data_IF_708931527315
#
_entry.id   IF_708931527315
#
_cell.length_a   1.000
_cell.length_b   1.000
_cell.length_c   1.000
_cell.angle_alpha   90.00
_cell.angle_beta   90.00
_cell.angle_gamma   90.00
#
_symmetry.space_group_name_H-M   'P 1'
#
loop_
_entity.id
_entity.type
_entity.pdbx_description
1 polymer ?
#
# COMPACT_ATOMS: atom_id res chain seq x y z
N UNK A 1 45.49 -1.24 64.18
CA UNK A 1 46.14 -0.30 64.01
C UNK A 1 46.32 0.72 63.20
N UNK A 2 46.04 1.52 62.81
CA UNK A 2 45.52 3.27 62.19
C UNK A 2 46.16 3.34 60.89
N UNK A 3 45.27 3.97 59.96
CA UNK A 3 46.30 4.80 58.93
C UNK A 3 45.25 5.57 58.08
N UNK A 4 44.97 6.57 57.65
CA UNK A 4 44.03 7.49 57.10
C UNK A 4 44.81 7.77 56.49
N UNK A 5 45.31 8.38 55.24
CA UNK A 5 45.40 9.29 54.30
C UNK A 5 44.61 10.10 53.51
N UNK A 6 44.69 11.22 53.22
CA UNK A 6 43.43 12.08 52.46
C UNK A 6 44.03 12.71 51.00
N UNK A 7 43.22 12.82 50.35
CA UNK A 7 42.92 13.66 49.24
C UNK A 7 43.97 13.76 48.03
N UNK A 8 43.91 14.81 46.79
CA UNK A 8 43.87 15.39 45.88
C UNK A 8 42.59 15.23 44.90
N UNK A 9 41.55 16.70 44.97
CA UNK A 9 41.33 17.26 43.51
C UNK A 9 42.16 18.60 43.20
N UNK A 10 41.92 19.21 42.01
CA UNK A 10 41.30 18.57 40.80
C UNK A 10 41.96 19.70 39.51
N UNK A 11 41.40 19.93 38.44
CA UNK A 11 40.34 21.14 38.15
C UNK A 11 39.37 20.77 37.06
N UNK A 12 38.33 21.15 36.76
CA UNK A 12 36.72 20.84 35.93
C UNK A 12 37.25 21.88 34.73
N UNK A 13 36.55 21.54 33.58
CA UNK A 13 37.15 21.82 32.21
C UNK A 13 35.23 21.92 31.74
N UNK A 14 34.49 22.74 31.70
CA UNK A 14 33.07 21.87 30.38
C UNK A 14 33.24 22.44 29.22
N UNK A 15 32.19 21.35 28.75
CA UNK A 15 31.78 21.45 27.16
C UNK A 15 30.46 21.00 27.27
N UNK A 16 29.44 21.29 27.18
CA UNK A 16 28.04 21.03 27.00
C UNK A 16 28.16 20.97 25.46
N UNK A 17 27.44 19.66 24.63
CA UNK A 17 27.13 19.13 23.35
C UNK A 17 25.37 18.91 23.44
N UNK A 18 25.02 19.39 22.66
CA UNK A 18 23.61 19.54 22.08
C UNK A 18 22.26 18.56 22.16
N UNK A 19 21.18 18.49 22.77
CA UNK A 19 20.22 17.66 22.43
C UNK A 19 20.20 16.70 21.22
N UNK A 20 20.15 15.50 21.34
CA UNK A 20 19.38 14.51 20.51
C UNK A 20 18.06 14.88 20.57
N UNK A 21 17.39 15.34 19.83
CA UNK A 21 15.82 15.45 19.39
C UNK A 21 15.67 14.30 18.80
N UNK A 22 14.75 13.32 19.75
CA UNK A 22 14.72 12.12 19.41
C UNK A 22 13.23 12.60 18.66
N UNK A 23 13.80 12.16 17.54
CA UNK A 23 12.80 12.37 16.00
C UNK A 23 11.51 10.98 16.06
N UNK A 24 10.75 11.36 16.93
CA UNK A 24 9.32 10.38 16.80
C UNK A 24 9.03 10.34 15.89
N UNK A 25 9.45 8.92 15.31
CA UNK A 25 8.34 8.07 14.38
C UNK A 25 7.22 8.25 14.47
N UNK A 26 6.24 8.22 13.79
CA UNK A 26 4.54 8.07 14.03
C UNK A 26 4.54 6.96 14.64
N UNK A 27 4.26 6.57 15.71
CA UNK A 27 3.62 5.89 16.29
C UNK A 27 2.19 4.53 15.41
N UNK A 28 2.44 3.66 14.94
CA UNK A 28 1.24 3.52 14.00
C UNK A 28 0.34 2.72 14.78
N UNK A 29 -0.21 3.78 15.71
CA UNK A 29 -1.62 3.29 16.70
C UNK A 29 -2.56 2.10 15.73
N UNK A 30 -2.68 0.93 15.82
CA UNK A 30 -3.72 0.32 15.26
C UNK A 30 -4.65 -0.81 16.76
N UNK A 31 -4.67 0.16 17.67
CA UNK A 31 -5.67 -0.13 18.17
C UNK A 31 -6.67 1.34 18.94
N UNK A 32 -7.86 1.11 19.22
CA UNK A 32 -8.38 1.93 19.80
C UNK A 32 -9.83 1.10 20.15
N UNK A 33 -10.13 0.47 21.29
CA UNK A 33 -11.60 0.66 21.15
C UNK A 33 -11.66 1.54 22.75
N UNK A 34 -13.19 1.54 22.63
CA UNK A 34 -13.84 2.11 23.71
C UNK A 34 -14.61 1.44 23.63
N UNK A 35 -15.32 0.85 24.80
CA UNK A 35 -16.99 0.33 25.16
C UNK A 35 -17.11 1.49 26.22
N UNK A 36 -18.28 2.28 26.13
CA UNK A 36 -19.63 2.21 27.09
C UNK A 36 -20.57 2.72 26.62
N UNK A 37 -21.83 1.89 26.40
CA UNK A 37 -23.07 2.39 26.06
C UNK A 37 -23.64 4.01 26.33
N UNK A 38 -24.59 4.54 25.37
CA UNK A 38 -25.76 4.63 25.65
C UNK A 38 -26.92 4.53 25.39
N UNK A 39 -27.96 4.08 25.62
CA UNK A 39 -29.32 3.74 25.10
C UNK A 39 -30.37 4.86 25.06
N UNK A 40 -30.98 5.09 24.08
CA UNK A 40 -32.28 5.44 23.66
C UNK A 40 -33.30 4.99 22.46
N UNK A 41 -34.23 4.17 22.20
CA UNK A 41 -35.28 3.98 22.16
C UNK A 41 -35.49 5.13 21.54
N UNK A 42 -36.39 4.93 20.21
CA UNK A 42 -38.00 4.63 19.77
C UNK A 42 -38.43 5.02 18.60
N UNK A 43 -39.64 4.43 17.79
CA UNK A 43 -39.29 3.44 16.31
C UNK A 43 -40.28 4.68 15.42
N UNK A 44 -40.27 3.96 14.37
CA UNK A 44 -42.00 3.62 13.75
C UNK A 44 -41.78 3.85 11.75
N UNK A 45 -41.63 3.00 11.70
CA UNK A 45 -42.64 2.87 10.13
C UNK A 45 -44.21 3.12 9.64
N UNK A 46 -44.79 3.47 8.77
CA UNK A 46 -44.80 2.48 7.54
C UNK A 46 -45.23 2.45 6.19
N UNK A 47 -44.64 1.56 5.04
CA UNK A 47 -45.39 1.36 4.33
C UNK A 47 -46.65 2.09 3.28
N UNK A 48 -45.93 2.25 1.85
CA UNK A 48 -46.81 2.44 0.55
C UNK A 48 -46.30 2.42 -0.45
N UNK A 49 -46.89 0.89 -1.64
CA UNK A 49 -47.10 0.21 -2.63
C UNK A 49 -46.67 1.59 -4.10
N UNK A 50 -46.40 0.83 -5.07
CA UNK A 50 -46.57 0.88 -6.39
C UNK A 50 -46.83 1.90 -7.42
N UNK A 51 -46.12 2.30 -8.16
CA UNK A 51 -46.66 2.05 -9.91
C UNK A 51 -45.54 1.88 -11.11
N UNK A 52 -45.93 0.80 -11.79
CA UNK A 52 -45.09 0.53 -13.24
C UNK A 52 -45.51 1.97 -14.02
N UNK A 53 -44.52 2.68 -14.86
CA UNK A 53 -44.88 2.40 -15.77
C UNK A 53 -43.62 2.47 -16.84
N UNK A 54 -43.81 1.75 -17.99
CA UNK A 54 -43.18 1.07 -19.55
C UNK A 54 -42.57 2.29 -20.31
N UNK A 55 -41.49 1.82 -21.24
CA UNK A 55 -41.26 2.38 -22.39
C UNK A 55 -40.24 1.26 -22.79
N UNK A 56 -41.38 0.89 -24.29
CA UNK A 56 -40.57 0.22 -25.59
C UNK A 56 -39.75 0.67 -26.38
N UNK A 57 -38.69 0.84 -26.44
CA UNK A 57 -38.01 1.73 -28.30
C UNK A 57 -37.34 0.96 -28.50
N UNK A 58 -37.16 -0.20 -30.06
CA UNK A 58 -36.55 -0.56 -30.77
C UNK A 58 -35.95 0.08 -31.98
N UNK A 59 -34.76 0.52 -32.07
CA UNK A 59 -34.61 0.26 -33.71
C UNK A 59 -32.45 0.89 -33.73
N UNK A 60 -31.85 -0.01 -34.71
CA UNK A 60 -31.38 -0.30 -35.19
C UNK A 60 -30.06 1.08 -35.11
N UNK A 61 -28.77 0.62 -35.28
CA UNK A 61 -27.78 1.62 -35.64
C UNK A 61 -26.45 1.12 -35.68
N UNK A 62 -26.20 1.01 -36.90
CA UNK A 62 -24.33 -0.22 -37.09
C UNK A 62 -23.62 0.87 -37.35
N UNK A 63 -22.58 1.02 -36.77
CA UNK A 63 -21.02 1.31 -37.63
C UNK A 63 -19.82 0.57 -36.07
N UNK A 64 -18.39 0.81 -37.30
CA UNK A 64 -17.79 0.28 -36.31
C UNK A 64 -16.55 0.74 -35.72
N UNK A 65 -15.67 0.26 -35.60
CA UNK A 65 -14.07 0.85 -34.65
C UNK A 65 -13.98 1.16 -33.53
N UNK A 66 -12.87 0.81 -33.03
CA UNK A 66 -12.00 0.44 -31.54
C UNK A 66 -11.21 1.96 -31.43
N UNK A 67 -10.18 1.84 -30.08
CA UNK A 67 -10.03 2.04 -28.70
C UNK A 67 -9.74 3.52 -28.54
N UNK A 68 -10.11 4.09 -27.43
CA UNK A 68 -9.21 4.70 -26.62
C UNK A 68 -8.57 4.59 -25.58
N UNK A 69 -7.31 4.48 -25.63
CA UNK A 69 -6.54 4.24 -24.28
C UNK A 69 -6.16 5.69 -24.02
N UNK A 70 -6.31 5.82 -22.28
CA UNK A 70 -6.02 7.64 -22.06
C UNK A 70 -4.49 7.57 -21.89
N UNK A 71 -3.83 7.70 -22.58
CA UNK A 71 -2.38 8.09 -22.59
C UNK A 71 -2.06 9.29 -22.20
N UNK A 72 -2.13 9.60 -20.84
CA UNK A 72 -1.27 11.13 -19.66
C UNK A 72 0.66 10.85 -19.85
N UNK A 73 1.03 11.04 -20.67
CA UNK A 73 2.20 11.16 -21.05
C UNK A 73 2.16 12.92 -21.05
N UNK A 74 2.29 13.93 -19.71
CA UNK A 74 2.21 14.96 -19.35
C UNK A 74 4.27 15.84 -19.91
N UNK A 75 3.76 15.83 -21.04
CA UNK A 75 5.42 17.23 -21.13
C UNK A 75 5.04 18.32 -20.86
N UNK A 76 4.94 19.32 -20.09
CA UNK A 76 4.85 20.51 -19.31
C UNK A 76 6.13 21.60 -20.30
N UNK A 77 5.61 22.88 -20.89
CA UNK A 77 6.00 23.84 -21.09
C UNK A 77 6.36 24.72 -19.89
N UNK A 78 8.10 25.03 -20.13
CA UNK A 78 8.94 25.72 -18.67
C UNK A 78 7.67 26.91 -17.86
N UNK A 79 7.77 26.06 -16.96
CA UNK A 79 7.03 27.52 -16.09
C UNK A 79 5.78 27.47 -15.30
N UNK A 80 4.79 26.16 -15.68
CA UNK A 80 3.64 25.89 -14.54
C UNK A 80 4.61 24.81 -13.56
N UNK A 81 4.08 24.90 -12.12
CA UNK A 81 4.32 23.63 -11.31
C UNK A 81 3.71 22.73 -11.52
N UNK A 82 4.21 21.15 -12.56
CA UNK A 82 3.69 20.39 -12.40
C UNK A 82 2.21 19.62 -11.68
N UNK A 83 1.58 19.67 -12.01
CA UNK A 83 0.40 19.24 -11.05
C UNK A 83 -0.12 18.12 -11.42
N UNK A 84 0.47 17.07 -10.50
CA UNK A 84 -0.16 15.87 -11.11
C UNK A 84 -1.32 15.60 -9.80
N UNK A 85 -2.31 14.61 -11.11
CA UNK A 85 -3.43 14.62 -9.51
C UNK A 85 -3.87 12.71 -9.85
N UNK A 86 -4.20 12.26 -8.33
CA UNK A 86 -4.33 10.85 -8.33
C UNK A 86 -5.63 10.72 -6.96
N UNK A 87 -6.41 9.75 -7.41
CA UNK A 87 -7.22 9.63 -6.31
C UNK A 87 -6.43 8.25 -5.36
N UNK A 88 -7.66 8.42 -3.83
CA UNK A 88 -6.53 7.60 -2.83
C UNK A 88 -7.03 6.32 -3.57
N UNK A 89 -5.57 5.74 -3.06
CA UNK A 89 -5.05 4.27 -3.06
C UNK A 89 -4.47 3.98 -4.46
N UNK A 90 -4.60 5.25 -5.56
CA UNK A 90 -3.76 4.96 -7.05
C UNK A 90 -1.91 5.41 -6.69
N UNK A 91 -1.69 4.79 -7.88
CA UNK A 91 -0.18 5.04 -7.66
C UNK A 91 -0.07 5.92 -9.33
N UNK A 92 0.98 7.24 -9.46
CA UNK A 92 1.44 7.71 -10.18
C UNK A 92 2.67 7.34 -10.55
N UNK A 93 2.90 7.67 -12.11
CA UNK A 93 4.09 7.13 -12.49
C UNK A 93 4.67 8.80 -13.20
N UNK A 94 5.42 9.21 -12.14
CA UNK A 94 5.95 10.33 -12.29
C UNK A 94 7.48 10.31 -13.26
N UNK A 95 7.21 11.26 -14.44
CA UNK A 95 8.85 11.44 -14.98
C UNK A 95 9.69 12.79 -14.66
N UNK A 96 10.36 12.59 -14.42
CA UNK A 96 11.12 14.15 -14.01
C UNK A 96 12.85 14.02 -14.72
N UNK A 97 12.47 15.43 -15.80
CA UNK A 97 13.67 15.27 -16.46
C UNK A 97 14.60 16.34 -15.81
N UNK A 98 15.88 15.77 -15.82
CA UNK A 98 17.01 16.69 -15.38
C UNK A 98 18.20 17.07 -15.46
N UNK A 99 18.45 18.10 -15.81
CA UNK A 99 19.60 18.54 -16.85
C UNK A 99 21.19 18.52 -16.29
N UNK A 100 21.90 18.10 -17.15
CA UNK A 100 23.19 17.83 -16.91
C UNK A 100 23.25 16.33 -15.99
N UNK A 101 24.45 15.76 -15.61
CA UNK A 101 24.77 14.70 -14.56
C UNK A 101 24.43 14.13 -13.44
N UNK A 102 23.73 14.36 -12.69
CA UNK A 102 22.99 14.25 -11.61
C UNK A 102 23.44 12.45 -10.80
N UNK A 103 24.10 13.03 -9.80
CA UNK A 103 24.77 11.53 -8.58
C UNK A 103 23.74 11.04 -8.36
N UNK A 104 22.49 11.81 -8.15
CA UNK A 104 20.98 10.89 -7.24
C UNK A 104 20.34 11.76 -7.59
N UNK A 105 18.88 11.42 -7.79
CA UNK A 105 17.82 11.66 -7.19
C UNK A 105 17.09 10.73 -5.95
N UNK A 106 16.70 11.83 -5.47
CA UNK A 106 15.45 11.43 -4.30
C UNK A 106 14.66 12.16 -4.34
N UNK A 107 13.55 11.94 -3.08
CA UNK A 107 12.32 12.65 -3.24
C UNK A 107 11.68 12.05 -1.52
N UNK A 108 10.63 13.18 -1.48
CA UNK A 108 9.65 12.76 0.10
C UNK A 108 8.02 13.30 -0.74
N UNK A 109 7.31 12.85 -0.24
CA UNK A 109 5.91 13.24 -0.54
C UNK A 109 5.60 12.98 0.64
N UNK A 110 5.06 13.72 1.66
CA UNK A 110 4.76 13.64 3.20
C UNK A 110 6.04 13.72 3.83
N UNK A 111 5.54 12.67 4.33
CA UNK A 111 6.62 12.00 5.13
C UNK A 111 7.32 10.37 5.13
N UNK A 112 6.91 10.66 3.83
CA UNK A 112 6.93 8.93 3.01
C UNK A 112 8.53 9.46 1.69
N UNK A 113 9.30 8.64 1.90
CA UNK A 113 10.56 8.23 0.86
C UNK A 113 9.99 7.99 -0.35
N UNK A 114 10.22 8.57 -1.58
CA UNK A 114 9.82 8.49 -3.05
C UNK A 114 11.49 7.95 -3.53
N UNK A 115 11.44 6.87 -3.87
CA UNK A 115 12.68 6.29 -4.95
C UNK A 115 12.49 6.55 -6.08
N UNK A 116 13.61 7.77 -6.80
CA UNK A 116 13.85 7.77 -8.27
C UNK A 116 14.59 6.81 -8.59
N UNK A 117 14.34 6.38 -10.16
CA UNK A 117 15.31 5.18 -10.78
C UNK A 117 15.22 5.86 -11.76
N UNK A 118 16.75 5.99 -12.79
CA UNK A 118 17.07 6.45 -14.01
C UNK A 118 15.71 5.54 -15.15
N UNK A 119 15.38 6.46 -16.29
CA UNK A 119 14.48 5.61 -17.49
C UNK A 119 15.53 5.82 -18.30
N UNK A 120 16.17 7.11 -19.03
CA UNK A 120 16.42 7.21 -20.05
C UNK A 120 17.15 8.08 -20.07
N UNK A 121 18.58 8.84 -20.86
CA UNK A 121 19.14 10.30 -20.90
C UNK A 121 18.39 11.60 -19.80
N UNK A 122 19.10 11.32 -18.85
CA UNK A 122 18.71 12.52 -18.08
C UNK A 122 17.41 12.85 -17.38
N UNK A 123 16.26 11.10 -17.61
CA UNK A 123 15.26 11.50 -17.38
C UNK A 123 15.24 10.47 -16.08
N UNK A 124 14.65 10.55 -14.90
CA UNK A 124 13.95 9.88 -13.98
C UNK A 124 13.01 9.47 -13.55
N UNK A 125 12.30 8.45 -13.34
CA UNK A 125 11.03 8.13 -12.75
C UNK A 125 11.66 7.59 -11.43
N UNK A 126 9.94 8.19 -11.03
CA UNK A 126 9.47 7.70 -10.03
C UNK A 126 8.02 6.94 -9.68
N UNK A 127 7.68 6.14 -8.52
CA UNK A 127 6.37 5.57 -8.12
C UNK A 127 6.17 6.47 -7.17
N UNK A 128 5.36 6.69 -7.17
CA UNK A 128 3.93 7.52 -5.59
C UNK A 128 3.13 6.58 -5.43
N UNK A 129 2.74 6.05 -4.30
CA UNK A 129 2.00 5.63 -3.84
C UNK A 129 0.86 6.93 -2.58
N UNK A 130 -0.06 7.07 -2.96
CA UNK A 130 -1.19 7.92 -2.71
C UNK A 130 -2.21 6.59 -2.02
N UNK A 131 -1.95 6.17 -0.25
CA UNK A 131 -2.76 6.13 -0.02
C UNK A 131 -3.76 5.98 0.76
N UNK A 132 -4.31 4.64 0.84
CA UNK A 132 -6.31 5.01 0.67
C UNK A 132 -6.66 5.97 2.04
N UNK A 133 -5.78 6.31 3.20
CA UNK A 133 -6.05 7.11 3.75
C UNK A 133 -5.82 8.47 3.86
N UNK A 134 -4.83 8.93 2.68
CA UNK A 134 -4.58 10.65 2.77
C UNK A 134 -5.42 11.08 2.51
N UNK A 135 -5.37 11.89 3.67
CA UNK A 135 -6.34 13.67 3.51
C UNK A 135 -6.30 14.20 2.07
N UNK A 136 -7.41 14.50 1.36
CA UNK A 136 -8.07 14.36 -0.02
C UNK A 136 -8.13 16.13 -0.50
N UNK A 137 -6.56 16.33 -0.36
CA UNK A 137 -5.88 17.99 -0.34
C UNK A 137 -4.73 17.79 -1.36
N UNK A 138 -4.59 19.22 -1.98
CA UNK A 138 -3.14 19.49 -2.46
C UNK A 138 -1.73 18.77 -1.58
N UNK A 139 -0.59 18.42 -1.65
CA UNK A 139 0.42 18.18 -1.18
C UNK A 139 1.52 18.08 -1.96
N UNK A 140 3.09 18.36 -1.80
CA UNK A 140 4.05 18.80 -2.57
C UNK A 140 4.85 17.12 -2.50
N UNK A 141 5.62 16.73 -3.43
CA UNK A 141 6.62 15.86 -3.43
C UNK A 141 7.88 17.20 -4.11
N UNK A 142 8.53 16.67 -3.30
CA UNK A 142 9.87 17.27 -2.84
C UNK A 142 11.09 16.35 -3.62
N UNK A 143 11.65 16.54 -4.82
CA UNK A 143 12.79 15.42 -5.43
C UNK A 143 13.88 16.99 -4.21
N UNK A 144 14.83 15.80 -4.50
CA UNK A 144 16.28 16.43 -4.40
C UNK A 144 17.39 16.02 -5.44
N UNK A 145 18.33 16.77 -6.27
CA UNK A 145 18.66 16.17 -7.10
C UNK A 145 20.30 16.82 -6.40
N UNK A 146 21.02 15.86 -6.57
CA UNK A 146 22.33 15.94 -5.99
C UNK A 146 23.35 15.84 -7.01
N UNK A 147 24.30 16.88 -7.64
CA UNK A 147 25.20 16.58 -9.00
C UNK A 147 26.96 16.76 -7.35
N UNK A 148 28.02 16.58 -8.28
CA UNK A 148 28.85 16.58 -7.99
C UNK A 148 29.46 17.68 -7.06
N UNK A 149 29.12 18.93 -7.45
CA UNK A 149 29.76 19.92 -7.13
C UNK A 149 28.05 21.24 -6.07
N UNK A 150 27.00 20.69 -6.43
CA UNK A 150 25.72 21.44 -6.24
C UNK A 150 24.54 20.31 -5.72
N UNK A 151 24.04 21.27 -4.95
CA UNK A 151 22.30 20.30 -5.09
C UNK A 151 20.66 21.39 -5.62
N UNK A 152 20.11 20.59 -6.01
CA UNK A 152 18.94 21.49 -6.68
C UNK A 152 17.84 20.64 -6.61
N UNK A 153 16.44 21.39 -6.19
CA UNK A 153 15.15 20.63 -5.62
C UNK A 153 14.84 21.46 -6.65
N UNK A 154 13.17 20.76 -6.76
CA UNK A 154 12.11 20.36 -7.51
C UNK A 154 11.01 20.39 -6.79
N UNK A 155 9.98 21.39 -7.27
CA UNK A 155 8.66 20.67 -6.47
C UNK A 155 7.91 20.58 -7.19
N UNK A 156 6.84 19.74 -7.10
CA UNK A 156 6.03 19.09 -7.79
C UNK A 156 4.74 18.96 -6.92
N UNK A 157 3.35 19.25 -7.46
CA UNK A 157 2.28 19.89 -6.93
C UNK A 157 1.08 18.34 -7.20
N UNK A 158 1.24 17.38 -5.89
CA UNK A 158 -0.16 16.11 -6.12
C UNK A 158 -1.42 16.49 -5.29
N UNK A 159 -2.41 16.70 -6.31
CA UNK A 159 -3.31 16.86 -5.55
C UNK A 159 -3.76 15.38 -5.30
N UNK A 160 -4.44 15.07 -4.11
CA UNK A 160 -5.16 13.78 -3.67
C UNK A 160 -6.37 13.83 -3.85
N UNK A 161 -7.14 13.18 -4.69
CA UNK A 161 -8.74 12.84 -4.79
C UNK A 161 -9.53 12.27 -4.32
N UNK A 162 -10.34 12.78 -3.00
CA UNK A 162 -11.20 11.69 -2.28
C UNK A 162 -11.22 10.30 -3.51
N UNK A 163 -11.77 8.89 -2.59
CA UNK A 163 -12.34 8.23 -3.06
C UNK A 163 -13.06 7.45 -2.18
N UNK A 164 -14.85 7.35 -2.88
CA UNK A 164 -14.99 6.57 -1.95
C UNK A 164 -15.60 4.82 -2.52
N UNK A 165 -14.70 4.12 -1.41
CA UNK A 165 -14.30 2.66 -1.56
C UNK A 165 -15.55 2.01 -1.02
N UNK A 166 -16.73 2.72 -0.58
CA UNK A 166 -18.02 1.98 -0.14
C UNK A 166 -17.73 2.01 1.35
N UNK A 167 -18.80 0.61 1.97
CA UNK A 167 -19.04 0.19 3.09
C UNK A 167 -19.71 -1.33 2.94
N UNK A 168 -19.30 -2.04 4.22
CA UNK A 168 -19.56 -3.07 4.47
C UNK A 168 -20.31 -3.15 6.07
N UNK A 169 -21.22 -3.06 6.09
CA UNK A 169 -21.83 -3.47 7.93
C UNK A 169 -22.49 -4.95 7.05
N UNK A 170 -22.02 -6.20 8.31
CA UNK A 170 -22.78 -6.93 9.24
C UNK A 170 -23.11 -7.07 10.70
N UNK A 171 -23.95 -7.87 10.94
CA UNK A 171 -24.47 -8.31 12.02
C UNK A 171 -23.86 -10.07 12.25
N UNK A 172 -23.29 -10.01 13.37
CA UNK A 172 -22.39 -11.40 13.81
C UNK A 172 -23.07 -11.96 14.92
N UNK A 173 -23.24 -13.06 15.46
CA UNK A 173 -22.60 -13.51 17.12
C UNK A 173 -21.67 -13.06 17.44
N UNK A 174 -21.52 -12.94 18.92
CA UNK A 174 -20.10 -12.16 19.49
C UNK A 174 -19.36 -12.79 19.96
N UNK A 175 -19.01 -14.25 19.37
CA UNK A 175 -18.43 -15.43 19.85
C UNK A 175 -17.75 -15.99 18.53
N UNK A 176 -18.16 -14.57 17.06
CA UNK A 176 -17.92 -14.88 15.67
C UNK A 176 -16.92 -13.52 15.32
N UNK A 177 -17.02 -12.53 16.23
CA UNK A 177 -16.81 -11.27 16.34
C UNK A 177 -15.30 -10.87 17.42
N UNK A 178 -15.78 -11.21 18.65
CA UNK A 178 -14.55 -11.08 19.36
C UNK A 178 -13.06 -12.27 19.59
N UNK A 179 -11.92 -11.57 19.31
CA UNK A 179 -11.28 -12.47 19.58
C UNK A 179 -10.44 -12.73 20.92
N UNK A 180 -10.06 -13.87 21.50
CA UNK A 180 -9.58 -14.58 22.30
C UNK A 180 -7.93 -14.11 22.77
N UNK A 181 -8.02 -14.07 23.83
CA UNK A 181 -6.33 -13.38 24.05
C UNK A 181 -5.27 -13.75 23.38
N UNK A 182 -5.42 -15.20 22.88
CA UNK A 182 -4.00 -15.96 22.57
C UNK A 182 -4.35 -15.53 20.84
N UNK A 183 -5.04 -15.36 20.30
CA UNK A 183 -5.51 -14.96 18.99
C UNK A 183 -5.07 -13.16 18.70
N UNK A 184 -5.37 -12.54 19.80
CA UNK A 184 -5.06 -10.85 19.87
C UNK A 184 -3.18 -11.00 19.85
N UNK A 185 -2.61 -12.16 20.78
CA UNK A 185 -1.12 -12.01 21.16
C UNK A 185 -1.09 -12.46 19.93
N UNK A 186 -1.02 -13.80 19.22
CA UNK A 186 -0.34 -14.03 18.17
C UNK A 186 -0.35 -13.29 17.22
N UNK A 187 -1.99 -12.31 16.65
CA UNK A 187 -1.79 -11.18 15.48
C UNK A 187 -0.91 -10.58 16.15
N UNK A 188 -0.78 -9.74 17.21
CA UNK A 188 0.04 -8.51 17.79
C UNK A 188 1.24 -9.03 17.17
N UNK A 189 2.18 -10.48 17.56
CA UNK A 189 3.34 -10.54 17.12
C UNK A 189 3.50 -10.80 15.79
N UNK A 190 2.26 -11.33 15.01
CA UNK A 190 2.50 -11.13 13.29
C UNK A 190 2.65 -9.84 12.72
N UNK A 191 1.79 -8.86 13.39
CA UNK A 191 2.16 -7.58 12.86
C UNK A 191 3.22 -7.09 12.84
N UNK A 192 4.19 -7.39 13.78
CA UNK A 192 5.31 -6.70 13.89
C UNK A 192 6.20 -7.53 13.36
N UNK A 193 6.27 -8.49 12.84
CA UNK A 193 6.77 -9.17 11.39
C UNK A 193 6.88 -8.62 10.70
N UNK A 194 5.35 -8.73 9.84
CA UNK A 194 4.72 -7.88 8.71
C UNK A 194 5.44 -6.59 8.70
N UNK A 195 5.69 -5.56 9.69
CA UNK A 195 6.08 -4.47 9.78
C UNK A 195 7.78 -4.27 9.90
N UNK A 196 8.33 -5.49 10.53
CA UNK A 196 10.00 -5.49 10.46
C UNK A 196 9.78 -5.58 8.46
N UNK A 197 9.06 -6.31 7.72
CA UNK A 197 9.56 -6.23 5.89
C UNK A 197 9.39 -5.16 5.61
N UNK A 198 8.16 -4.57 6.16
CA UNK A 198 8.11 -3.04 5.20
C UNK A 198 9.00 -2.21 5.42
N UNK A 199 9.59 -2.58 6.87
CA UNK A 199 10.71 -1.03 7.50
C UNK A 199 12.00 -1.59 6.82
N UNK A 200 12.64 -2.63 6.31
CA UNK A 200 13.11 -2.96 5.18
C UNK A 200 13.17 -2.20 3.80
N UNK A 201 14.23 -1.31 3.36
CA UNK A 201 14.15 -0.90 1.95
C UNK A 201 15.32 -1.17 0.85
N UNK A 202 15.46 -1.87 -0.07
CA UNK A 202 15.98 -2.92 -1.53
C UNK A 202 15.71 -1.30 -2.14
N UNK A 203 17.23 -0.66 -2.11
CA UNK A 203 17.57 0.07 -2.98
C UNK A 203 17.67 0.21 -4.92
N UNK A 204 17.75 -1.22 -5.00
CA UNK A 204 17.76 -2.14 -6.36
C UNK A 204 16.20 -2.13 -6.60
N UNK A 205 15.91 -1.95 -8.31
CA UNK A 205 14.86 -1.97 -9.05
C UNK A 205 14.77 -2.92 -9.41
N UNK A 206 13.84 -4.12 -8.91
CA UNK A 206 14.29 -5.61 -9.36
C UNK A 206 13.27 -6.08 -10.54
N UNK A 207 12.39 -5.46 -11.05
CA UNK A 207 10.97 -5.11 -11.90
C UNK A 207 11.77 -4.21 -13.15
N UNK A 208 11.29 -4.82 -14.32
CA UNK A 208 12.01 -3.91 -15.90
C UNK A 208 10.64 -4.11 -16.64
N UNK A 209 9.83 -4.85 -16.30
CA UNK A 209 8.15 -5.18 -17.06
C UNK A 209 7.22 -4.65 -16.46
N UNK A 210 5.85 -4.67 -17.04
CA UNK A 210 4.82 -4.55 -16.94
C UNK A 210 4.51 -5.46 -15.72
N UNK A 211 3.18 -4.99 -14.78
CA UNK A 211 2.95 -6.08 -13.75
C UNK A 211 2.07 -6.71 -14.64
N UNK A 212 2.17 -8.05 -13.88
CA UNK A 212 0.70 -8.70 -13.80
C UNK A 212 -0.35 -9.00 -12.85
N UNK A 213 -1.65 -9.16 -13.60
CA UNK A 213 -2.91 -9.63 -12.19
C UNK A 213 -1.78 -11.25 -11.97
N UNK A 214 -2.24 -11.50 -10.79
CA UNK A 214 -1.17 -13.14 -10.32
C UNK A 214 -2.09 -14.00 -10.38
N UNK A 215 -3.42 -13.94 -10.91
CA UNK A 215 -4.20 -15.52 -11.25
C UNK A 215 -5.57 -15.08 -11.96
N UNK A 216 -6.00 -16.22 -12.78
CA UNK A 216 -7.10 -16.03 -13.27
C UNK A 216 -8.32 -16.07 -12.53
N UNK A 217 -9.16 -15.35 -12.65
CA UNK A 217 -10.22 -15.26 -11.81
C UNK A 217 -11.04 -13.73 -11.84
N UNK A 218 -12.25 -13.78 -10.98
CA UNK A 218 -12.80 -12.52 -10.77
C UNK A 218 -12.74 -11.56 -9.70
N UNK A 219 -12.13 -10.29 -10.21
CA UNK A 219 -11.81 -9.21 -9.17
C UNK A 219 -13.36 -9.14 -8.64
N UNK A 220 -13.70 -8.76 -7.01
CA UNK A 220 -14.48 -8.75 -6.07
C UNK A 220 -14.55 -6.89 -5.76
N UNK A 221 -13.54 -5.93 -6.68
CA UNK A 221 -13.59 -4.90 -6.16
C UNK A 221 -13.32 -4.06 -4.62
N UNK A 222 -13.17 -5.22 -4.12
CA UNK A 222 -12.81 -5.00 -2.54
C UNK A 222 -11.41 -4.14 -2.39
N UNK A 223 -10.57 -3.40 -2.84
CA UNK A 223 -9.92 -2.48 -2.37
C UNK A 223 -10.29 -1.07 -1.74
N UNK A 224 -9.82 -0.69 -0.26
CA UNK A 224 -10.46 0.36 0.50
C UNK A 224 -11.61 0.36 1.24
N UNK A 225 -12.22 -1.25 0.42
CA UNK A 225 -13.36 -1.11 1.45
C UNK A 225 -13.75 -1.14 3.20
N UNK A 226 -14.37 -0.07 3.47
CA UNK A 226 -14.79 0.20 4.85
C UNK A 226 -15.30 -1.53 5.89
N UNK A 227 -15.30 -1.99 6.78
CA UNK A 227 -16.11 -2.98 7.10
C UNK A 227 -16.63 -2.72 8.45
N UNK A 228 -17.68 -2.87 8.39
CA UNK A 228 -18.31 -2.78 10.23
C UNK A 228 -18.49 -4.32 10.48
N UNK A 229 -18.52 -4.32 12.00
CA UNK A 229 -19.14 -5.86 12.29
C UNK A 229 -19.51 -5.07 14.08
N UNK A 230 -21.36 -5.55 13.81
CA UNK A 230 -21.59 -5.17 14.82
C UNK A 230 -21.66 -3.77 15.38
N UNK A 231 -21.44 -3.10 14.51
CA UNK A 231 -21.56 -0.84 14.56
C UNK A 231 -20.39 -0.80 14.80
N UNK A 232 -19.01 -1.91 14.96
CA UNK A 232 -17.92 -1.69 15.26
C UNK A 232 -17.04 -1.35 13.89
N UNK A 233 -16.33 0.20 13.40
CA UNK A 233 -15.15 -0.50 12.53
C UNK A 233 -14.29 -1.53 12.42
N UNK A 234 -13.57 -1.71 11.56
CA UNK A 234 -12.84 -2.31 11.27
C UNK A 234 -11.46 -1.78 10.20
N UNK A 235 -10.37 -2.62 10.34
CA UNK A 235 -9.64 -2.44 8.77
C UNK A 235 -10.44 -1.97 7.68
N UNK A 236 -9.94 -0.83 7.04
CA UNK A 236 -10.29 -1.18 5.41
C UNK A 236 -9.35 -2.28 4.65
N UNK A 237 -10.09 -2.81 3.76
CA UNK A 237 -9.83 -3.76 3.11
C UNK A 237 -8.44 -3.45 2.22
N UNK A 238 -7.08 -3.85 2.35
CA UNK A 238 -6.06 -3.02 1.84
C UNK A 238 -5.19 -3.84 0.98
N UNK A 239 -6.23 -4.72 0.14
CA UNK A 239 -5.56 -5.45 -1.11
C UNK A 239 -7.11 -5.49 -2.21
N UNK A 240 -7.15 -6.32 -2.86
CA UNK A 240 -7.95 -6.74 -4.10
C UNK A 240 -8.22 -7.85 -3.80
N UNK A 241 -9.30 -8.59 -3.76
CA UNK A 241 -9.87 -9.82 -3.81
C UNK A 241 -9.97 -10.64 -4.77
N UNK A 242 -9.70 -11.30 -5.55
CA UNK A 242 -9.76 -12.24 -6.61
C UNK A 242 -10.45 -13.93 -6.59
N UNK A 243 -11.59 -13.59 -7.10
CA UNK A 243 -12.27 -15.34 -6.67
C UNK A 243 -11.54 -16.27 -7.76
N UNK A 244 -11.38 -17.20 -7.02
CA UNK A 244 -10.36 -18.08 -7.88
C UNK A 244 -10.59 -19.73 -7.42
N UNK A 245 -11.08 -20.60 -8.08
CA UNK A 245 -11.15 -22.09 -7.61
C UNK A 245 -9.99 -22.69 -6.91
N UNK A 246 -10.06 -23.59 -5.55
CA UNK A 246 -9.00 -23.98 -4.62
C UNK A 246 -8.00 -24.88 -5.28
N UNK A 247 -6.72 -24.23 -5.39
CA UNK A 247 -5.73 -25.15 -6.02
C UNK A 247 -5.26 -24.37 -7.56
N UNK A 248 -6.51 -22.94 -7.97
CA UNK A 248 -5.68 -22.23 -9.19
C UNK A 248 -3.73 -21.94 -8.74
N UNK A 249 -3.30 -21.44 -9.85
CA UNK A 249 -1.87 -21.47 -9.49
C UNK A 249 -2.11 -19.69 -9.79
N UNK A 250 -1.02 -19.30 -8.67
CA UNK A 250 -0.76 -17.90 -8.14
C UNK A 250 0.64 -17.71 -9.26
N UNK A 251 0.75 -16.48 -9.48
CA UNK A 251 1.81 -15.87 -10.21
C UNK A 251 2.54 -14.70 -9.57
N UNK A 252 3.66 -14.91 -9.69
CA UNK A 252 4.36 -13.31 -8.97
C UNK A 252 4.51 -12.41 -9.92
N UNK A 253 3.33 -11.12 -9.48
CA UNK A 253 3.05 -10.29 -10.17
C UNK A 253 4.34 -9.30 -10.80
N UNK A 254 5.49 -9.41 -10.98
CA UNK A 254 7.17 -8.97 -11.05
C UNK A 254 7.52 -9.89 -10.38
N UNK A 255 9.14 -9.50 -11.19
CA UNK A 255 10.15 -9.94 -10.30
C UNK A 255 10.42 -9.27 -9.21
N UNK A 256 11.19 -10.39 -8.04
CA UNK A 256 11.08 -9.78 -6.44
C UNK A 256 12.12 -10.62 -5.78
N UNK A 257 12.17 -10.40 -4.67
CA UNK A 257 12.55 -10.87 -3.17
C UNK A 257 11.66 -11.41 -2.87
N UNK A 258 11.45 -12.71 -2.17
CA UNK A 258 10.28 -13.47 -1.57
C UNK A 258 10.96 -12.89 0.11
N UNK A 259 10.28 -12.03 0.54
CA UNK A 259 10.50 -11.18 2.05
C UNK A 259 9.88 -12.56 3.34
N UNK A 260 8.75 -12.77 3.00
CA UNK A 260 8.28 -13.40 4.31
C UNK A 260 7.13 -15.08 3.61
N UNK A 261 7.14 -15.68 3.90
CA UNK A 261 6.33 -17.08 3.50
C UNK A 261 6.16 -17.29 5.04
N UNK A 262 4.98 -17.10 5.39
CA UNK A 262 4.12 -17.52 7.24
C UNK A 262 2.78 -17.21 7.15
N UNK A 263 2.57 -18.22 8.00
CA UNK A 263 0.54 -18.43 8.00
C UNK A 263 0.61 -17.74 9.33
N UNK A 264 -0.52 -16.42 8.56
CA UNK A 264 -0.59 -15.98 9.79
C UNK A 264 -2.32 -15.70 10.58
N UNK A 265 -2.56 -15.75 11.50
CA UNK A 265 -4.20 -16.07 11.85
C UNK A 265 -5.40 -14.93 10.89
N UNK A 266 -5.22 -14.09 10.66
CA UNK A 266 -6.05 -13.30 9.68
C UNK A 266 -5.94 -13.68 8.48
N UNK A 267 -4.52 -13.56 7.70
CA UNK A 267 -4.39 -13.93 6.04
C UNK A 267 -4.52 -15.27 5.74
N UNK A 268 -4.26 -15.97 6.86
CA UNK A 268 -3.76 -17.18 6.58
C UNK A 268 -2.38 -17.36 5.92
N UNK A 269 -1.67 -18.64 5.06
CA UNK A 269 -0.61 -18.86 4.62
C UNK A 269 -0.63 -17.50 3.28
N UNK A 270 0.79 -16.55 3.05
CA UNK A 270 0.98 -15.74 2.79
C UNK A 270 2.34 -15.87 1.96
N UNK A 271 2.72 -15.18 0.86
CA UNK A 271 4.00 -14.91 0.31
C UNK A 271 4.08 -13.23 0.35
N UNK A 272 4.58 -12.94 0.72
CA UNK A 272 5.19 -11.02 0.50
C UNK A 272 6.18 -11.10 -0.49
N UNK A 273 6.79 -10.14 -1.72
CA UNK A 273 7.71 -9.99 -2.66
C UNK A 273 7.84 -8.49 -2.42
N UNK A 274 9.38 -8.79 -2.13
CA UNK A 274 9.89 -7.24 -2.14
C UNK A 274 10.40 -7.07 -3.95
N UNK A 275 10.03 -5.68 -4.53
CA UNK A 275 10.18 -5.54 -6.06
C UNK A 275 11.31 -4.39 -5.44
N UNK A 276 11.82 -3.93 -5.38
CA UNK A 276 12.61 -2.96 -4.75
C UNK A 276 11.97 -1.69 -4.71
N UNK A 277 13.01 -0.58 -4.14
CA UNK A 277 12.25 0.91 -4.11
C UNK A 277 11.49 1.09 -3.51
N UNK A 278 11.03 0.23 -2.58
CA UNK A 278 10.24 0.21 -1.58
C UNK A 278 8.46 -0.30 -2.23
N UNK A 279 8.56 -1.24 -3.15
CA UNK A 279 7.83 -1.67 -3.72
C UNK A 279 7.40 -3.26 -3.21
N UNK A 280 5.78 -3.40 -2.64
CA UNK A 280 5.63 -4.86 -2.62
C UNK A 280 4.29 -5.23 -2.75
N UNK A 281 4.26 -6.66 -3.19
CA UNK A 281 3.03 -7.54 -2.90
C UNK A 281 2.83 -8.58 -2.62
N UNK A 282 1.44 -8.79 -2.22
CA UNK A 282 0.94 -9.83 -0.97
C UNK A 282 0.37 -10.66 -1.59
N UNK A 283 0.13 -12.04 -1.46
CA UNK A 283 -0.36 -12.91 -1.83
C UNK A 283 -0.92 -13.72 -0.82
N UNK A 284 -2.34 -13.58 -0.26
CA UNK A 284 -3.22 -14.19 0.65
C UNK A 284 -3.56 -14.96 0.63
N UNK A 285 -4.32 -15.73 2.10
CA UNK A 285 -5.37 -16.96 1.92
C UNK A 285 -4.49 -18.21 1.18
N UNK A 286 -3.74 -18.49 0.75
CA UNK A 286 -2.87 -19.40 0.04
C UNK A 286 -3.20 -21.03 0.62
N UNK A 287 -3.55 -22.13 -0.55
CA UNK A 287 -3.34 -23.70 -0.08
C UNK A 287 -2.11 -23.86 0.26
N UNK A 288 -1.03 -23.58 -0.72
CA UNK A 288 0.37 -23.81 -0.66
C UNK A 288 1.11 -22.48 -1.16
N UNK A 289 2.46 -22.80 -0.57
CA UNK A 289 3.55 -21.62 -0.91
C UNK A 289 4.20 -22.64 -1.84
N UNK A 290 4.76 -22.14 -3.03
CA UNK A 290 6.34 -23.00 -3.68
C UNK A 290 7.57 -22.26 -3.79
N UNK A 291 7.86 -21.37 -3.00
CA UNK A 291 8.59 -20.57 -2.65
C UNK A 291 9.16 -20.62 -1.54
N UNK A 292 10.45 -19.76 -1.56
CA UNK A 292 11.13 -19.65 0.23
C UNK A 292 11.64 -19.00 0.64
N UNK A 293 11.54 -17.71 1.93
CA UNK A 293 11.77 -16.32 1.80
C UNK A 293 13.78 -16.50 1.66
N UNK A 294 13.99 -15.49 0.94
CA UNK A 294 14.95 -15.18 0.26
C UNK A 294 15.53 -15.64 -1.01
N UNK A 295 14.25 -16.13 -1.82
CA UNK A 295 14.16 -16.78 -2.91
C UNK A 295 14.25 -15.34 -3.90
N UNK A 296 14.68 -15.29 -5.09
CA UNK A 296 14.12 -14.45 -6.40
C UNK A 296 13.30 -15.08 -6.76
N UNK A 297 12.23 -14.44 -7.23
CA UNK A 297 11.49 -14.95 -8.06
C UNK A 297 11.52 -14.17 -9.53
N UNK A 298 10.67 -14.86 -10.94
CA UNK A 298 10.60 -14.14 -11.99
C UNK A 298 9.12 -13.61 -11.55
N UNK A 299 9.07 -12.46 -12.73
CA UNK A 299 7.65 -12.39 -13.23
C UNK A 299 6.53 -13.37 -13.81
N UNK A 300 5.35 -13.98 -13.49
CA UNK A 300 5.37 -14.93 -13.68
C UNK A 300 5.10 -16.14 -13.71
N UNK A 301 6.10 -16.11 -12.64
CA UNK A 301 6.72 -18.16 -12.02
C UNK A 301 5.25 -18.06 -10.98
N UNK A 302 5.21 -19.19 -10.84
CA UNK A 302 4.37 -20.04 -9.60
C UNK A 302 4.81 -19.72 -8.54
N UNK A 303 4.10 -19.21 -7.37
CA UNK A 303 4.82 -18.74 -6.35
C UNK A 303 3.52 -19.31 -5.21
N UNK A 304 2.19 -20.12 -5.53
CA UNK A 304 1.71 -21.12 -4.77
C UNK A 304 0.35 -21.19 -5.69
N UNK A 305 -0.72 -21.66 -4.66
CA UNK A 305 -1.83 -21.75 -5.18
C UNK A 305 -2.95 -21.31 -4.20
N UNK A 306 -3.67 -20.45 -4.90
CA UNK A 306 -5.25 -20.12 -4.21
C UNK A 306 -6.00 -21.20 -3.25
N UNK A 307 -6.14 -20.51 -2.13
CA UNK A 307 -6.75 -21.42 -1.17
C UNK A 307 -7.63 -20.72 -0.33
N UNK A 308 -7.96 -20.98 0.88
CA UNK A 308 -8.89 -20.56 2.07
C UNK A 308 -8.28 -21.01 3.51
N UNK A 309 -7.19 -20.55 3.44
CA UNK A 309 -6.36 -20.24 4.36
C UNK A 309 -6.58 -19.08 5.78
N UNK A 310 -6.68 -19.23 6.80
CA UNK A 310 -6.50 -17.71 7.46
C UNK A 310 -8.32 -17.74 7.99
N UNK A 311 -8.76 -16.22 7.42
CA UNK A 311 -10.53 -15.80 7.78
C UNK A 311 -10.57 -15.65 6.85
N UNK A 312 -10.42 -16.54 5.55
CA UNK A 312 -11.65 -16.62 4.68
C UNK A 312 -12.78 -16.94 4.44
N UNK A 313 -13.53 -17.27 3.78
CA UNK A 313 -14.95 -17.30 3.53
C UNK A 313 -15.22 -18.63 2.78
N UNK A 314 -14.51 -18.27 1.83
CA UNK A 314 -14.44 -19.68 0.92
C UNK A 314 -12.97 -18.98 -0.56
N UNK A 315 -13.10 -20.05 -1.51
CA UNK A 315 -11.40 -19.92 -2.18
C UNK A 315 -11.57 -18.13 -2.95
N UNK A 316 -10.54 -17.57 -3.01
CA UNK A 316 -9.91 -16.52 -2.96
C UNK A 316 -8.47 -16.38 -2.85
N UNK A 317 -7.90 -15.70 -4.15
CA UNK A 317 -6.63 -14.65 -3.42
C UNK A 317 -7.01 -13.20 -3.39
N UNK A 318 -6.26 -13.24 -1.88
CA UNK A 318 -6.31 -11.40 -1.54
C UNK A 318 -4.99 -11.21 -2.15
N UNK A 319 -4.79 -10.31 -3.02
CA UNK A 319 -3.87 -9.82 -3.67
C UNK A 319 -3.46 -8.45 -2.94
N UNK A 320 -2.67 -8.19 -2.64
CA UNK A 320 -2.35 -6.04 -2.34
C UNK A 320 -0.75 -6.16 -2.38
N UNK A 321 -0.81 -4.73 -2.77
CA UNK A 321 0.08 -3.73 -3.23
C UNK A 321 0.48 -2.82 -2.01
N UNK A 322 2.08 -2.69 -2.07
CA UNK A 322 2.14 -1.31 -0.63
C UNK A 322 3.49 -0.93 -1.29
N UNK A 323 3.37 0.71 -1.51
CA UNK A 323 4.49 1.63 -2.34
C UNK A 323 4.29 2.58 -1.02
N UNK A 324 5.79 2.90 -1.28
CA UNK A 324 6.29 3.71 -0.51
C UNK A 324 6.09 4.26 0.91
N UNK A 325 5.57 3.00 1.49
CA UNK A 325 4.33 3.55 3.15
C UNK A 325 3.27 3.37 2.93
N UNK A 326 2.87 3.11 1.33
CA UNK A 326 1.43 3.48 1.34
C UNK A 326 0.58 2.01 1.14
N UNK A 327 -0.83 1.81 1.57
CA UNK A 327 -1.07 0.78 0.94
C UNK A 327 -1.96 1.47 -0.22
N UNK A 328 -1.87 0.49 -1.67
CA UNK A 328 -2.35 1.31 -3.09
C UNK A 328 -2.95 -0.14 -3.56
N UNK A 329 -3.94 0.18 -4.48
CA UNK A 329 -5.02 -0.56 -5.24
C UNK A 329 -4.17 -1.14 -6.28
N UNK A 330 -3.53 -2.72 -5.97
CA UNK A 330 -2.41 -3.42 -7.03
C UNK A 330 -3.17 -3.42 -8.59
N UNK A 331 -4.37 -3.31 -8.95
CA UNK A 331 -5.02 -2.94 -10.08
C UNK A 331 -4.24 -1.73 -10.56
N UNK A 332 -3.52 -0.75 -9.83
CA UNK A 332 -2.63 0.67 -10.53
C UNK A 332 -1.16 -0.23 -10.68
N UNK A 333 -1.04 -1.02 -10.46
CA UNK A 333 0.28 -1.56 -10.87
C UNK A 333 0.37 -1.87 -12.47
N UNK A 334 -1.02 -3.00 -12.74
CA UNK A 334 -0.34 -2.93 -14.34
C UNK A 334 -1.22 -2.10 -15.01
N UNK A 335 -1.68 -1.17 -14.66
CA UNK A 335 -1.90 0.48 -15.39
C UNK A 335 -0.88 1.29 -15.94
N UNK A 336 0.58 0.79 -14.82
CA UNK A 336 1.90 1.61 -15.43
C UNK A 336 2.57 1.70 -16.10
N UNK A 337 2.67 2.93 -16.93
CA UNK A 337 3.36 2.90 -18.40
C UNK A 337 4.77 2.76 -18.48
N UNK A 338 5.01 1.05 -18.22
CA UNK A 338 6.36 0.37 -17.90
C UNK A 338 6.77 0.11 -19.42
N UNK A 339 7.08 0.92 -19.92
CA UNK A 339 7.88 -0.09 -21.43
C UNK A 339 8.88 -1.33 -21.13
N UNK A 340 8.82 -2.22 -21.64
CA UNK A 340 9.54 -3.76 -21.74
C UNK A 340 10.97 -2.95 -21.73
#
# INVERSE_FOLDING_TARGET
MHGSVQRHEPPGGGAALPGRGTARLPLIDMLHYPGSLHVTRDPLLPLVVALLLSVVGSSFGVYAETPSADRAATSTEAGSPLLLKAKQGQIIYLKLQVEGQPVSVTGTFRDRRVPFFPVQDSEFGALVGIDMTDQAKVGELMAEITYPDRTSERRIHVRVVHEDFGEQRMTLPKDKVDLDAASLQRNALEQEKVKAVFAAFTSERLWSQAFIVPVDGIPMGAFGRKRFLNGQPRNQHSGEDISAALGTPVKASNAGLVKMVDDHFFSGLGVILDHGLGLYTMYFHLDSAKVKEGERVARGQIIGTVGQSGRATGPHLHWGAWLNGSRVNPFSLIKLPIEP
#
